data_IF_133315774021
#
_entry.id   IF_133315774021
#
_cell.length_a   1.000
_cell.length_b   1.000
_cell.length_c   1.000
_cell.angle_alpha   90.00
_cell.angle_beta   90.00
_cell.angle_gamma   90.00
#
_symmetry.space_group_name_H-M   'P 1'
#
loop_
_entity.id
_entity.type
_entity.pdbx_description
1 polymer ?
#
# COMPACT_ATOMS: atom_id res chain seq x y z
N UNK A 1 -7.61 0.57 21.00
CA UNK A 1 -7.01 0.98 19.84
C UNK A 1 -6.39 2.11 19.24
N UNK A 2 -5.25 2.23 18.95
CA UNK A 2 -4.70 3.67 18.44
C UNK A 2 -4.90 3.73 16.98
N UNK A 3 -5.21 4.82 16.89
CA UNK A 3 -5.43 5.59 15.06
C UNK A 3 -4.32 6.14 14.04
N UNK A 4 -3.71 5.64 13.17
CA UNK A 4 -2.99 6.03 13.02
C UNK A 4 -3.26 6.94 11.40
N UNK A 5 -2.31 7.49 10.61
CA UNK A 5 -2.20 7.63 9.29
C UNK A 5 -1.30 7.01 8.05
N UNK A 6 -1.95 6.02 7.56
CA UNK A 6 -0.98 5.58 6.38
C UNK A 6 -0.85 6.59 5.39
N UNK A 7 0.35 6.34 5.03
CA UNK A 7 0.65 7.23 3.59
C UNK A 7 0.98 5.98 2.57
N UNK A 8 -0.06 6.47 0.95
CA UNK A 8 -0.21 5.46 0.29
C UNK A 8 0.73 5.77 -0.57
N UNK A 9 1.05 4.81 -1.37
CA UNK A 9 1.86 5.50 -3.17
C UNK A 9 0.93 4.42 -3.74
N UNK A 10 -0.04 4.72 -4.67
CA UNK A 10 -1.00 4.29 -5.28
C UNK A 10 -0.61 3.82 -6.89
N UNK A 11 -1.25 2.98 -7.70
CA UNK A 11 -0.65 2.50 -9.30
C UNK A 11 -1.22 3.40 -9.85
N UNK A 12 -0.67 3.35 -11.25
CA UNK A 12 -0.83 4.25 -12.35
C UNK A 12 -1.53 3.37 -12.96
N UNK A 13 -2.22 4.04 -14.13
CA UNK A 13 -2.98 2.90 -15.04
C UNK A 13 -1.60 2.09 -16.51
N UNK A 14 -1.75 1.38 -16.77
CA UNK A 14 -2.70 -0.07 -16.73
C UNK A 14 -2.21 -0.53 -15.58
N UNK A 15 -1.02 -0.91 -14.40
CA UNK A 15 -1.23 -1.40 -13.42
C UNK A 15 -1.91 -1.46 -12.71
N UNK A 16 -3.14 -0.37 -12.44
CA UNK A 16 -3.87 0.29 -11.74
C UNK A 16 -5.27 -0.95 -11.79
N UNK A 17 -5.89 -0.67 -12.75
CA UNK A 17 -7.12 -1.51 -13.42
C UNK A 17 -6.71 -2.92 -12.96
N UNK A 18 -5.82 -3.24 -13.55
CA UNK A 18 -5.27 -4.59 -13.37
C UNK A 18 -5.20 -5.32 -11.77
N UNK A 19 -4.61 -4.24 -11.25
CA UNK A 19 -4.26 -4.99 -9.61
C UNK A 19 -5.59 -4.71 -9.13
N UNK A 20 -6.60 -3.95 -9.20
CA UNK A 20 -7.96 -3.66 -8.65
C UNK A 20 -8.68 -4.64 -9.13
N UNK A 21 -9.22 -5.01 -9.82
CA UNK A 21 -9.68 -6.12 -10.52
C UNK A 21 -8.98 -7.83 -9.82
N UNK A 22 -7.48 -8.06 -10.06
CA UNK A 22 -7.48 -8.95 -9.39
C UNK A 22 -7.50 -9.16 -7.55
N UNK A 23 -7.47 -7.96 -6.84
CA UNK A 23 -8.11 -8.21 -5.59
C UNK A 23 -9.52 -8.09 -4.97
N UNK A 24 -10.01 -7.72 -6.21
CA UNK A 24 -11.59 -8.16 -6.52
C UNK A 24 -12.12 -9.57 -6.74
N UNK A 25 -11.54 -10.30 -7.32
CA UNK A 25 -11.54 -11.87 -7.90
C UNK A 25 -10.75 -12.23 -6.66
N UNK A 26 -9.81 -12.27 -6.41
CA UNK A 26 -9.13 -13.49 -5.37
C UNK A 26 -10.05 -12.67 -3.85
N UNK A 27 -10.84 -12.01 -3.48
CA UNK A 27 -11.71 -11.33 -2.23
C UNK A 27 -13.01 -11.94 -2.48
N UNK A 28 -13.67 -12.00 -3.82
CA UNK A 28 -14.47 -13.04 -4.06
C UNK A 28 -14.67 -14.09 -3.78
N UNK A 29 -13.70 -14.76 -4.42
CA UNK A 29 -13.29 -15.94 -3.84
C UNK A 29 -12.90 -16.66 -2.36
N UNK A 30 -11.94 -16.24 -2.03
CA UNK A 30 -11.34 -16.45 -0.85
C UNK A 30 -12.34 -15.57 0.46
N UNK A 31 -13.87 -14.91 0.17
CA UNK A 31 -14.54 -14.08 0.88
C UNK A 31 -13.69 -13.18 1.70
N UNK A 32 -12.78 -12.67 1.50
CA UNK A 32 -12.02 -11.41 1.94
C UNK A 32 -12.41 -10.21 1.90
N UNK A 33 -12.24 -9.22 2.34
CA UNK A 33 -12.16 -7.70 2.15
C UNK A 33 -11.59 -7.20 0.68
N UNK A 34 -11.87 -6.41 -0.05
CA UNK A 34 -11.85 -5.32 -0.97
C UNK A 34 -11.13 -4.25 -0.50
N UNK A 35 -9.95 -4.24 -1.05
CA UNK A 35 -9.05 -2.97 -0.63
C UNK A 35 -8.50 -2.15 -2.24
N UNK A 36 -7.91 -0.57 -1.71
CA UNK A 36 -6.93 -0.63 -3.07
C UNK A 36 -5.71 -1.03 -3.05
N UNK A 37 -5.27 -0.86 -4.27
CA UNK A 37 -3.84 -1.45 -4.42
C UNK A 37 -3.08 -0.43 -4.02
N UNK A 38 -2.25 -0.80 -3.17
CA UNK A 38 -1.27 0.50 -2.71
C UNK A 38 0.33 -0.28 -2.06
N UNK A 39 1.43 1.10 -2.07
CA UNK A 39 2.99 0.50 -1.28
C UNK A 39 2.46 1.51 -0.25
N UNK A 40 2.87 1.33 0.85
CA UNK A 40 3.09 1.89 2.58
C UNK A 40 4.27 3.01 2.05
N UNK A 41 4.19 3.64 2.50
CA UNK A 41 5.17 4.63 2.62
C UNK A 41 6.02 5.15 3.70
N UNK A 42 4.50 5.20 4.80
CA UNK A 42 4.97 5.48 5.83
C UNK A 42 3.53 5.29 7.22
N UNK A 43 4.09 5.41 8.09
CA UNK A 43 2.66 5.13 9.07
C UNK A 43 2.89 5.92 10.22
N UNK A 44 2.22 6.76 10.29
CA UNK A 44 2.50 7.99 11.90
C UNK A 44 1.29 8.44 12.38
N UNK A 45 1.18 9.15 13.66
CA UNK A 45 0.48 9.35 14.54
C UNK A 45 -0.63 10.36 13.72
N UNK A 46 -1.57 10.49 13.93
CA UNK A 46 -2.84 10.94 13.85
C UNK A 46 -3.14 12.60 14.43
N UNK A 47 -2.61 13.30 12.97
CA UNK A 47 -2.94 14.93 13.25
C UNK A 47 -3.40 15.17 12.14
N UNK A 48 -4.95 15.15 11.87
CA UNK A 48 -5.78 15.08 10.72
C UNK A 48 -5.34 16.85 10.27
N UNK A 49 -4.91 17.74 10.92
CA UNK A 49 -4.87 19.44 10.60
C UNK A 49 -3.84 19.24 9.30
N UNK A 50 -3.08 18.48 9.75
CA UNK A 50 -1.32 18.81 9.00
C UNK A 50 -1.25 17.28 8.12
N UNK A 51 -2.22 16.50 8.19
CA UNK A 51 -2.09 15.59 7.20
C UNK A 51 -2.24 16.01 5.28
N UNK A 52 -3.43 16.69 5.53
CA UNK A 52 -3.38 16.91 3.71
C UNK A 52 -2.91 17.53 3.44
N UNK A 53 -1.97 19.33 4.23
CA UNK A 53 -0.69 19.26 3.63
C UNK A 53 0.34 18.89 3.56
N UNK A 54 0.89 17.55 4.29
CA UNK A 54 2.05 16.72 4.24
C UNK A 54 2.01 16.20 2.99
N UNK A 55 0.89 15.65 2.16
CA UNK A 55 0.16 14.92 1.47
C UNK A 55 0.54 16.19 0.20
N UNK A 56 0.01 17.51 -0.07
CA UNK A 56 0.34 18.26 -0.89
C UNK A 56 1.77 19.03 -0.99
N UNK A 57 1.97 19.04 -0.31
CA UNK A 57 3.67 19.78 0.25
C UNK A 57 4.43 18.31 -0.69
N UNK A 58 4.27 17.29 0.00
CA UNK A 58 5.17 15.89 -0.95
C UNK A 58 4.64 16.19 -2.18
N UNK A 59 3.43 15.86 -2.76
CA UNK A 59 3.49 15.58 -3.89
C UNK A 59 3.85 16.41 -4.91
N UNK A 60 4.05 18.11 -4.62
CA UNK A 60 4.42 18.79 -5.14
C UNK A 60 6.37 18.89 -5.62
N UNK A 61 7.24 18.12 -4.33
CA UNK A 61 8.23 18.15 -4.69
C UNK A 61 8.66 16.60 -5.38
N UNK A 62 8.05 15.86 -5.61
CA UNK A 62 7.86 14.46 -6.09
C UNK A 62 7.13 14.00 -7.76
N UNK A 63 8.22 13.40 -8.14
CA UNK A 63 7.48 13.12 -9.87
C UNK A 63 7.26 11.35 -9.42
N UNK A 64 6.05 10.83 -10.49
CA UNK A 64 5.82 9.59 -10.77
C UNK A 64 6.79 8.34 -10.45
N UNK A 65 6.67 7.72 -9.74
CA UNK A 65 7.56 6.33 -9.28
C UNK A 65 7.16 5.45 -10.30
N UNK A 66 8.29 4.83 -11.14
CA UNK A 66 8.24 3.57 -11.60
C UNK A 66 8.88 2.16 -10.48
N UNK A 67 8.76 0.94 -10.21
CA UNK A 67 9.20 0.07 -9.24
C UNK A 67 9.51 -1.05 -10.32
N UNK A 68 10.42 -2.01 -10.18
CA UNK A 68 10.40 -3.12 -10.64
C UNK A 68 9.72 -4.59 -9.68
N UNK A 69 9.31 -4.97 -10.62
CA UNK A 69 8.14 -6.18 -9.65
C UNK A 69 9.46 -7.27 -9.43
N UNK A 70 9.80 -7.69 -8.07
CA UNK A 70 10.86 -8.86 -8.17
C UNK A 70 9.70 -9.83 -8.08
N UNK A 71 8.38 -10.29 -7.48
CA UNK A 71 7.88 -11.55 -7.36
C UNK A 71 6.83 -11.60 -6.84
N UNK A 72 5.70 -12.33 -6.90
CA UNK A 72 4.84 -12.58 -6.16
C UNK A 72 5.04 -13.73 -5.15
N UNK A 73 4.96 -12.97 -3.62
CA UNK A 73 4.73 -14.09 -2.01
C UNK A 73 4.01 -13.78 -1.18
N UNK A 74 4.09 -14.36 -0.08
CA UNK A 74 3.37 -14.78 0.71
C UNK A 74 3.71 -14.69 2.35
N UNK A 75 2.69 -14.48 3.38
CA UNK A 75 3.01 -14.34 4.40
C UNK A 75 1.74 -14.64 5.33
N UNK A 76 2.64 -14.88 6.50
CA UNK A 76 1.27 -15.42 7.81
C UNK A 76 0.69 -14.27 7.85
N UNK A 77 0.93 -12.72 7.88
CA UNK A 77 0.04 -11.97 8.42
C UNK A 77 -1.00 -11.66 7.54
N UNK A 78 -1.59 -11.14 8.13
CA UNK A 78 -3.52 -10.72 7.58
C UNK A 78 -3.24 -9.79 6.39
N UNK A 79 -2.23 -8.41 6.34
CA UNK A 79 -2.16 -7.47 5.85
C UNK A 79 -1.38 -7.72 4.47
N UNK A 80 -0.87 -9.02 4.70
CA UNK A 80 0.26 -9.44 3.81
C UNK A 80 0.32 -10.58 3.31
N UNK A 81 -0.77 -11.08 3.31
CA UNK A 81 -1.10 -12.69 3.02
C UNK A 81 -0.71 -13.17 1.92
N UNK A 82 -0.99 -12.32 1.01
CA UNK A 82 -0.62 -12.39 -0.76
C UNK A 82 0.03 -11.32 -1.02
N UNK A 83 0.81 -10.75 -1.59
CA UNK A 83 1.33 -9.78 -2.08
C UNK A 83 3.26 -9.39 -3.11
N UNK A 84 2.89 -9.01 -4.00
CA UNK A 84 3.63 -8.75 -4.64
C UNK A 84 5.23 -7.98 -4.43
N UNK A 85 5.95 -8.15 -4.28
CA UNK A 85 7.40 -7.72 -3.59
C UNK A 85 7.79 -6.85 -4.97
N UNK A 86 8.11 -5.62 -4.84
CA UNK A 86 8.97 -4.46 -5.51
C UNK A 86 10.41 -4.11 -4.80
N UNK A 87 10.90 -4.18 -6.00
CA UNK A 87 12.23 -3.33 -5.69
C UNK A 87 12.36 -1.63 -5.49
N UNK A 88 13.10 -1.65 -3.92
CA UNK A 88 12.85 -0.23 -3.53
C UNK A 88 14.38 0.48 -4.91
N UNK A 89 14.05 2.10 -4.57
CA UNK A 89 14.64 2.98 -5.30
C UNK A 89 15.04 4.09 -4.41
N UNK A 90 16.05 5.21 -5.23
CA UNK A 90 16.30 6.40 -4.27
C UNK A 90 15.30 7.19 -4.74
N UNK A 91 14.41 7.25 -5.29
CA UNK A 91 12.90 8.15 -5.67
C UNK A 91 12.36 7.57 -4.37
N UNK A 92 11.84 6.28 -4.20
CA UNK A 92 11.06 5.57 -3.11
C UNK A 92 11.39 6.11 -2.02
N UNK A 93 12.55 6.12 -1.37
CA UNK A 93 13.28 5.91 -0.05
C UNK A 93 12.82 7.15 0.05
N UNK A 94 13.20 8.40 -0.84
CA UNK A 94 13.22 9.94 -0.66
C UNK A 94 11.70 10.37 -0.40
N UNK A 95 11.06 9.97 -1.20
CA UNK A 95 9.53 10.32 -0.90
C UNK A 95 8.95 9.82 0.49
N UNK A 96 9.33 8.32 1.05
CA UNK A 96 9.31 8.15 2.20
C UNK A 96 9.51 8.68 3.55
N UNK A 97 10.92 9.21 3.14
CA UNK A 97 11.89 9.87 4.32
C UNK A 97 10.76 11.39 4.19
N UNK A 98 11.07 11.91 3.15
CA UNK A 98 10.52 13.24 3.21
C UNK A 98 9.05 13.18 3.77
N UNK A 99 7.91 12.21 3.44
CA UNK A 99 6.54 12.04 4.59
C UNK A 99 7.17 11.67 5.83
N UNK A 100 8.33 11.07 6.71
CA UNK A 100 8.59 10.56 7.74
C UNK A 100 9.32 11.91 8.28
N UNK A 101 10.08 12.84 8.04
CA UNK A 101 10.08 13.99 8.15
C UNK A 101 9.11 15.05 8.48
N UNK A 102 8.17 14.93 7.67
CA UNK A 102 6.90 15.68 7.87
C UNK A 102 6.30 15.68 8.96
N UNK A 103 5.63 14.74 8.84
CA UNK A 103 5.03 13.71 10.09
C UNK A 103 5.28 13.89 11.35
N UNK A 104 4.82 13.91 12.80
CA UNK A 104 5.31 13.61 14.12
C UNK A 104 6.19 12.55 14.37
N UNK A 105 6.65 12.62 15.20
CA UNK A 105 7.97 11.27 15.27
C UNK A 105 6.98 10.10 15.92
N UNK A 106 6.42 9.04 15.62
CA UNK A 106 5.92 8.39 16.30
C UNK A 106 5.67 6.79 15.49
N UNK A 107 6.76 6.55 14.56
CA UNK A 107 6.72 5.33 14.45
C UNK A 107 7.96 4.58 14.29
N UNK A 108 8.25 3.52 14.30
CA UNK A 108 9.80 2.50 13.54
C UNK A 108 9.43 1.78 12.33
N UNK A 109 8.07 2.69 11.51
CA UNK A 109 7.90 2.29 10.47
C UNK A 109 9.48 1.81 9.32
N UNK A 110 9.39 0.68 8.99
CA UNK A 110 10.42 0.13 8.14
C UNK A 110 9.98 0.03 6.59
N UNK A 111 10.17 0.85 5.43
CA UNK A 111 9.91 0.89 3.76
C UNK A 111 10.52 -0.30 3.84
N UNK A 112 9.03 -1.35 3.37
CA UNK A 112 9.23 -2.58 2.49
C UNK A 112 8.21 -2.83 1.64
N UNK A 113 8.56 -2.02 0.29
CA UNK A 113 7.85 -1.59 -0.91
C UNK A 113 6.92 -3.01 -1.36
N UNK A 114 5.84 -3.22 -1.40
CA UNK A 114 5.20 -4.40 -1.99
C UNK A 114 3.33 -3.88 -2.03
N UNK A 115 3.24 -4.69 -2.79
CA UNK A 115 1.57 -4.14 -3.14
C UNK A 115 1.09 -5.57 -2.65
N UNK A 116 -0.29 -5.62 -1.30
CA UNK A 116 -0.94 -6.47 -1.43
C UNK A 116 -1.69 -6.72 -1.96
N UNK A 117 -2.09 -8.23 -2.12
CA UNK A 117 -3.56 -8.48 -3.00
C UNK A 117 -4.59 -8.98 -2.46
N UNK A 118 -4.28 -9.93 -1.27
CA UNK A 118 -5.65 -10.86 -0.50
C UNK A 118 -4.97 -10.18 1.19
N UNK A 119 -5.93 -10.05 1.89
CA UNK A 119 -6.18 -9.70 3.10
C UNK A 119 -6.70 -11.09 3.83
N UNK A 120 -6.77 -12.07 4.10
CA UNK A 120 -6.88 -13.35 4.42
C UNK A 120 -5.97 -14.56 5.21
N UNK A 121 -6.25 -14.60 6.50
CA UNK A 121 -5.18 -15.56 6.82
C UNK A 121 -5.60 -17.25 6.12
N UNK A 122 -4.82 -17.78 5.83
CA UNK A 122 -4.57 -19.07 5.23
C UNK A 122 -3.44 -20.22 5.59
N UNK A 123 -3.38 -21.43 5.53
CA UNK A 123 -2.30 -22.30 5.54
C UNK A 123 -1.25 -22.21 4.52
N UNK A 124 0.00 -22.58 5.26
CA UNK A 124 1.16 -22.35 4.39
C UNK A 124 1.28 -22.72 3.18
N UNK A 125 0.59 -24.06 2.88
CA UNK A 125 -0.44 -25.15 0.98
C UNK A 125 -0.67 -24.00 0.66
N UNK A 126 -2.02 -23.14 1.22
CA UNK A 126 -2.76 -22.69 0.22
C UNK A 126 -2.37 -21.27 -0.12
N UNK A 127 -1.69 -20.63 0.56
CA UNK A 127 -0.95 -19.26 0.43
C UNK A 127 0.62 -19.60 -1.07
N UNK A 128 1.27 -20.61 -0.59
CA UNK A 128 2.20 -21.01 -1.22
C UNK A 128 1.66 -21.30 -2.93
N UNK A 129 0.39 -22.43 -3.11
CA UNK A 129 0.20 -22.63 -4.03
C UNK A 129 -0.15 -21.45 -4.64
N UNK A 130 -1.00 -20.54 -3.96
CA UNK A 130 -1.90 -18.87 -4.83
C UNK A 130 -0.80 -18.34 -5.13
N UNK A 131 0.17 -18.10 -4.84
CA UNK A 131 1.20 -17.12 -4.91
C UNK A 131 1.81 -17.47 -6.22
N UNK A 132 2.25 -19.02 -6.41
CA UNK A 132 2.72 -19.58 -7.43
C UNK A 132 1.60 -19.37 -8.99
N UNK A 133 0.64 -19.33 -8.35
CA UNK A 133 -0.62 -19.43 -9.68
C UNK A 133 -0.36 -18.18 -10.03
N UNK A 134 -0.18 -16.87 -10.11
CA UNK A 134 -0.60 -15.37 -10.23
C UNK A 134 0.53 -15.36 -11.44
N UNK A 135 0.32 -14.33 -12.27
CA UNK A 135 1.15 -14.32 -13.57
C UNK A 135 0.60 -12.45 -13.63
N UNK A 136 1.81 -11.66 -13.55
CA UNK A 136 1.77 -10.21 -13.58
C UNK A 136 1.97 -10.09 -15.25
N UNK A 137 1.09 -9.54 -15.56
CA UNK A 137 2.04 -9.04 -17.11
C UNK A 137 2.44 -7.95 -17.23
N UNK A 138 3.17 -7.80 -16.21
CA UNK A 138 4.11 -5.98 -16.57
C UNK A 138 5.40 -6.81 -15.91
N UNK A 139 6.68 -6.04 -15.88
CA UNK A 139 7.38 -6.02 -14.72
C UNK A 139 7.80 -4.88 -14.02
N UNK A 140 7.89 -3.80 -14.26
CA UNK A 140 7.44 -2.39 -13.92
C UNK A 140 6.14 -2.01 -13.29
N UNK A 141 5.60 -1.35 -12.57
CA UNK A 141 4.28 -0.71 -11.76
C UNK A 141 5.06 0.89 -11.73
N UNK A 142 3.75 1.84 -12.49
CA UNK A 142 4.14 3.07 -12.14
C UNK A 142 2.92 3.45 -11.03
N UNK A 143 4.06 4.21 -10.39
CA UNK A 143 2.92 5.11 -9.34
C UNK A 143 2.90 6.59 -9.44
N UNK A 144 1.57 7.22 -9.41
CA UNK A 144 1.09 8.49 -9.96
C UNK A 144 0.63 9.31 -8.80
N UNK A 145 0.41 8.74 -7.29
CA UNK A 145 -0.97 9.58 -6.76
C UNK A 145 -0.16 8.92 -5.36
N UNK A 146 -0.25 9.94 -4.16
CA UNK A 146 -0.96 9.53 -2.84
C UNK A 146 -1.32 10.00 -2.05
N UNK A 147 -1.94 8.99 -1.03
CA UNK A 147 -3.48 9.20 -0.11
C UNK A 147 -2.67 8.87 1.24
N UNK A 148 -3.59 9.68 1.82
CA UNK A 148 -3.12 9.55 3.27
C UNK A 148 -4.74 9.01 4.03
N UNK A 149 -4.68 7.69 4.49
CA UNK A 149 -5.24 7.15 4.97
C UNK A 149 -5.55 6.61 6.61
N UNK A 150 -6.68 7.15 7.57
CA UNK A 150 -6.90 7.17 8.77
C UNK A 150 -7.34 5.35 8.96
N UNK A 151 -6.73 4.88 9.81
CA UNK A 151 -6.58 3.44 9.91
C UNK A 151 -6.56 2.94 11.59
N UNK A 152 -7.01 1.92 12.01
CA UNK A 152 -7.08 1.67 13.54
C UNK A 152 -5.88 0.84 13.43
N UNK A 153 -4.90 0.94 14.20
CA UNK A 153 -3.85 -0.40 14.19
C UNK A 153 -4.05 -1.35 15.53
N UNK A 154 -3.68 -2.63 15.42
CA UNK A 154 -2.98 -3.22 13.93
C UNK A 154 -4.56 -3.39 13.04
N UNK A 155 -4.18 -3.54 12.05
CA UNK A 155 -5.60 -4.01 11.19
C UNK A 155 -5.32 -5.49 11.42
N UNK A 156 -6.39 -6.12 11.72
CA UNK A 156 -5.85 -7.59 11.72
C UNK A 156 -7.61 -8.68 11.21
N UNK A 157 -8.33 -7.72 10.66
CA UNK A 157 -9.73 -8.41 10.32
C UNK A 157 -10.50 -7.60 9.54
N UNK A 158 -11.53 -7.98 8.74
CA UNK A 158 -11.98 -7.38 7.63
C UNK A 158 -13.13 -6.04 8.20
N UNK A 159 -13.11 -5.89 9.46
CA UNK A 159 -13.64 -4.84 10.07
C UNK A 159 -12.95 -3.56 10.19
N UNK A 160 -11.38 -3.97 10.33
CA UNK A 160 -10.78 -2.76 10.40
C UNK A 160 -9.98 -2.30 9.11
N UNK A 161 -10.07 -3.40 7.90
CA UNK A 161 -9.86 -2.89 6.47
C UNK A 161 -11.18 -1.61 6.12
N UNK A 162 -12.65 -2.23 6.18
CA UNK A 162 -13.70 -1.55 5.98
C UNK A 162 -13.69 0.07 6.96
N UNK A 163 -12.93 -0.22 7.42
CA UNK A 163 -12.94 1.24 8.49
C UNK A 163 -11.84 2.12 8.14
N UNK A 164 -11.01 1.78 7.29
CA UNK A 164 -10.19 2.92 6.42
C UNK A 164 -10.75 4.23 5.90
N UNK A 165 -10.55 4.79 5.73
CA UNK A 165 -11.09 6.30 5.07
C UNK A 165 -9.88 6.94 4.90
N UNK A 166 -9.67 7.24 3.46
CA UNK A 166 -8.96 8.35 2.93
C UNK A 166 -9.51 9.65 3.10
N UNK A 167 -8.02 10.40 3.58
CA UNK A 167 -8.79 11.77 3.95
C UNK A 167 -7.58 12.72 2.98
N UNK A 168 -6.77 12.30 2.43
CA UNK A 168 -6.22 13.49 1.33
C UNK A 168 -5.64 12.52 0.29
N UNK A 169 -6.02 12.65 -0.64
CA UNK A 169 -5.18 12.01 -1.95
C UNK A 169 -5.15 13.67 -2.85
N UNK A 170 -3.38 13.41 -3.58
CA UNK A 170 -2.76 14.25 -4.63
C UNK A 170 -2.41 13.22 -5.47
N UNK A 171 -2.11 13.70 -7.00
CA UNK A 171 -1.52 13.47 -7.92
C UNK A 171 0.37 13.80 -7.72
N UNK A 172 0.64 12.88 -8.24
CA UNK A 172 2.31 13.38 -8.59
C UNK A 172 2.20 14.01 -9.05
N UNK A 173 2.94 15.63 -9.63
CA UNK A 173 3.35 16.44 -10.72
C UNK A 173 4.56 15.46 -11.33
N UNK A 174 4.66 15.74 -12.95
CA UNK A 174 5.69 15.47 -13.75
C UNK A 174 6.45 16.59 -13.67
#
# INVERSE_FOLDING_TARGET
MSTAIAYWLTPAEPARGFLEKLIVDLSRQYHAPVFEPHVTLYVGSELAEVTDQIVSQTAIDCEPIKLEVLDVHHSGEFTKTLFVQLASNGKLQRLSELIRRRSPPSSLYHLDPHVSLLYRRMSLTARRELAHSIRLPFSKVGFDSIKAVRCALPTRNRAGVEAWRVIATKSLDE
#
